data_IF_815172485137
#
_entry.id   IF_815172485137
#
_cell.length_a   1.000
_cell.length_b   1.000
_cell.length_c   1.000
_cell.angle_alpha   90.00
_cell.angle_beta   90.00
_cell.angle_gamma   90.00
#
_symmetry.space_group_name_H-M   'P 1'
#
loop_
_entity.id
_entity.type
_entity.pdbx_description
1 polymer ?
#
# COMPACT_ATOMS: atom_id res chain seq x y z
N UNK A 1 -10.38 36.72 4.79
CA UNK A 1 -8.76 36.47 4.14
C UNK A 1 -8.43 35.28 3.32
N UNK A 2 -7.11 35.82 2.79
CA UNK A 2 -7.10 34.94 1.44
C UNK A 2 -6.22 33.97 2.24
N UNK A 3 -6.55 32.59 2.25
CA UNK A 3 -5.25 31.82 2.94
C UNK A 3 -4.30 31.39 1.86
N UNK A 4 -4.22 31.66 0.40
CA UNK A 4 -3.11 31.67 -0.14
C UNK A 4 -2.01 32.36 0.59
N UNK A 5 -2.38 33.85 1.12
CA UNK A 5 -1.33 34.47 1.14
C UNK A 5 -0.78 34.41 3.07
N UNK A 6 -1.33 33.59 3.56
CA UNK A 6 -1.26 32.76 4.93
C UNK A 6 -0.41 31.94 4.69
N UNK A 7 -1.05 31.02 3.73
CA UNK A 7 0.23 29.87 3.68
C UNK A 7 1.45 30.06 3.12
N UNK A 8 1.79 31.18 2.06
CA UNK A 8 2.78 31.72 1.68
C UNK A 8 3.35 32.52 2.82
N UNK A 9 3.19 32.84 3.53
CA UNK A 9 3.64 33.56 4.98
C UNK A 9 4.37 32.43 6.17
N UNK A 10 3.53 31.09 5.99
CA UNK A 10 3.96 30.27 6.98
C UNK A 10 4.36 29.31 6.55
N UNK A 11 5.01 29.23 4.84
CA UNK A 11 5.41 28.27 4.23
C UNK A 11 7.39 28.59 4.39
N UNK A 12 7.46 30.54 3.89
CA UNK A 12 8.93 31.39 4.12
C UNK A 12 9.20 30.68 5.69
N UNK A 13 7.96 31.06 6.49
CA UNK A 13 8.58 30.80 8.38
C UNK A 13 9.40 29.70 8.10
N UNK A 14 8.47 28.38 7.86
CA UNK A 14 8.95 27.02 7.87
C UNK A 14 10.37 26.76 7.31
N UNK A 15 10.50 27.49 6.26
CA UNK A 15 12.04 27.22 5.60
C UNK A 15 13.08 27.67 6.01
N UNK A 16 12.67 29.04 6.46
CA UNK A 16 13.85 29.91 7.53
C UNK A 16 14.35 28.94 8.47
N UNK A 17 13.00 28.49 9.20
CA UNK A 17 13.49 27.59 10.51
C UNK A 17 13.89 26.28 9.93
N UNK A 18 13.56 25.89 9.20
CA UNK A 18 14.50 24.66 8.55
C UNK A 18 15.78 24.71 8.66
N UNK A 19 16.60 25.78 7.76
CA UNK A 19 17.54 26.23 7.79
C UNK A 19 18.36 26.84 9.53
N UNK A 20 17.78 27.41 10.03
CA UNK A 20 18.54 27.49 10.83
C UNK A 20 18.34 26.53 12.10
N UNK A 21 17.57 25.74 12.33
CA UNK A 21 17.95 24.74 12.99
C UNK A 21 19.16 23.57 12.43
N UNK A 22 19.32 23.53 11.30
CA UNK A 22 20.27 22.67 10.31
C UNK A 22 21.45 23.56 11.08
N UNK A 23 21.96 24.36 11.25
CA UNK A 23 22.82 25.04 12.05
C UNK A 23 23.26 25.43 13.06
N UNK A 24 22.41 24.54 14.18
CA UNK A 24 22.62 24.79 15.83
C UNK A 24 22.09 23.13 16.34
N UNK A 25 21.46 22.10 15.78
CA UNK A 25 21.07 20.83 15.88
C UNK A 25 22.72 19.96 15.92
N UNK A 26 22.85 19.30 17.36
CA UNK A 26 23.50 18.13 17.29
C UNK A 26 22.68 16.79 16.58
N UNK A 27 24.29 16.38 16.37
CA UNK A 27 24.41 15.27 15.35
C UNK A 27 23.18 14.08 16.35
N UNK A 28 22.25 13.25 15.36
CA UNK A 28 22.20 12.08 15.88
C UNK A 28 22.11 11.25 15.60
N UNK A 29 22.40 10.25 16.66
CA UNK A 29 23.17 8.62 15.92
C UNK A 29 21.88 7.53 15.77
N UNK A 30 21.47 7.53 14.35
CA UNK A 30 20.67 6.04 14.05
C UNK A 30 21.42 5.24 13.41
N UNK A 31 21.16 3.84 14.05
CA UNK A 31 22.35 2.90 13.62
C UNK A 31 23.85 3.00 13.66
N UNK A 32 24.31 3.70 14.49
CA UNK A 32 25.75 4.15 14.60
C UNK A 32 25.94 5.11 13.63
N UNK A 33 25.49 5.64 12.99
CA UNK A 33 25.78 6.66 12.14
C UNK A 33 25.28 7.95 12.32
N UNK A 34 25.62 9.51 11.96
CA UNK A 34 25.63 10.39 12.19
C UNK A 34 24.72 10.72 11.53
N UNK A 35 23.89 11.46 11.58
CA UNK A 35 22.78 12.05 10.70
C UNK A 35 22.93 13.18 11.78
N UNK A 36 22.03 14.39 10.58
CA UNK A 36 22.09 15.95 10.62
C UNK A 36 20.73 16.05 10.17
N UNK A 37 19.61 16.33 10.61
CA UNK A 37 18.47 16.77 10.09
C UNK A 37 17.56 17.81 11.18
N UNK A 38 16.62 18.25 10.42
CA UNK A 38 15.76 19.20 10.89
C UNK A 38 14.05 19.20 10.63
N UNK A 39 13.19 19.28 11.82
CA UNK A 39 11.96 18.89 11.33
C UNK A 39 11.50 20.69 11.64
N UNK A 40 10.09 20.98 10.86
CA UNK A 40 9.01 22.13 11.45
C UNK A 40 8.05 21.89 11.35
N UNK A 41 6.99 22.90 11.90
CA UNK A 41 5.61 22.73 11.73
C UNK A 41 5.34 24.25 11.85
N UNK A 42 4.66 24.96 10.75
CA UNK A 42 3.84 26.16 11.36
C UNK A 42 2.29 26.35 10.81
N UNK A 43 1.69 26.67 11.57
CA UNK A 43 0.45 26.55 11.28
C UNK A 43 -0.16 27.95 10.51
N UNK A 44 -0.98 27.66 9.25
CA UNK A 44 -1.67 28.96 9.06
C UNK A 44 -3.21 28.81 8.93
N UNK A 45 -3.63 30.29 9.43
CA UNK A 45 -5.04 30.70 9.72
C UNK A 45 -5.64 29.92 10.85
N UNK A 46 -7.50 29.30 11.25
CA UNK A 46 -7.51 29.23 12.32
C UNK A 46 -8.36 28.44 12.32
N UNK A 47 -7.49 27.25 11.69
CA UNK A 47 -8.47 25.54 11.55
C UNK A 47 -7.05 24.33 12.17
N UNK A 48 -7.09 23.60 12.93
CA UNK A 48 -6.46 22.78 13.30
C UNK A 48 -5.52 21.88 11.99
N UNK A 49 -6.29 22.02 11.33
CA UNK A 49 -6.01 21.01 10.02
C UNK A 49 -5.14 21.53 8.52
N UNK A 50 -4.79 23.50 8.95
CA UNK A 50 -3.86 24.19 8.17
C UNK A 50 -2.59 24.45 8.86
N UNK A 51 -1.75 23.10 8.32
CA UNK A 51 -0.31 23.05 9.26
C UNK A 51 0.67 22.67 7.86
N UNK A 52 1.79 23.72 7.56
CA UNK A 52 3.04 23.20 7.10
C UNK A 52 3.70 22.28 7.72
N UNK A 53 3.85 21.31 7.39
CA UNK A 53 5.11 20.43 8.09
C UNK A 53 6.54 20.52 7.27
N UNK A 54 7.49 20.25 7.46
CA UNK A 54 9.01 20.34 6.56
C UNK A 54 10.07 19.77 7.42
N UNK A 55 10.49 18.76 6.61
CA UNK A 55 12.21 18.17 6.92
C UNK A 55 13.32 18.61 5.94
N UNK A 56 14.32 18.60 6.19
CA UNK A 56 15.88 18.78 5.70
C UNK A 56 16.88 18.05 6.53
N UNK A 57 17.06 16.89 5.38
CA UNK A 57 18.04 16.31 5.80
C UNK A 57 19.62 16.17 4.96
N UNK A 58 20.18 16.19 5.72
CA UNK A 58 21.71 15.97 5.17
C UNK A 58 21.94 14.42 4.85
N UNK A 59 22.58 13.90 3.68
CA UNK A 59 23.38 12.98 3.13
C UNK A 59 24.50 12.35 3.89
N UNK A 60 24.74 11.50 4.25
CA UNK A 60 26.01 10.64 4.96
C UNK A 60 27.58 11.27 4.96
N UNK A 61 27.84 11.71 5.36
CA UNK A 61 29.33 12.29 5.12
C UNK A 61 29.67 13.06 4.50
N UNK A 62 28.53 14.00 4.49
CA UNK A 62 28.57 15.71 4.13
C UNK A 62 29.09 16.25 5.25
N UNK A 63 30.09 17.41 4.77
CA UNK A 63 30.46 18.53 5.84
C UNK A 63 29.25 19.33 6.32
N UNK A 64 29.72 20.04 7.33
CA UNK A 64 28.64 20.33 7.57
C UNK A 64 28.32 21.82 6.69
N UNK A 65 28.79 22.55 6.37
CA UNK A 65 29.44 24.02 5.40
C UNK A 65 28.69 23.43 4.24
N UNK A 66 28.49 22.50 3.43
CA UNK A 66 28.14 21.96 2.44
C UNK A 66 27.02 21.23 2.56
N UNK A 67 26.15 20.73 3.86
CA UNK A 67 24.92 20.81 3.89
C UNK A 67 24.06 22.14 4.40
N UNK A 68 24.33 23.23 5.23
CA UNK A 68 23.92 24.12 5.03
C UNK A 68 23.91 24.84 3.77
N UNK A 69 24.84 25.06 2.95
CA UNK A 69 24.11 25.59 1.45
C UNK A 69 23.89 25.13 0.64
N UNK A 70 23.59 23.31 1.03
CA UNK A 70 22.49 22.69 0.25
C UNK A 70 21.34 22.62 0.37
N UNK A 71 20.89 23.25 2.12
CA UNK A 71 19.77 23.66 2.31
C UNK A 71 19.26 24.76 1.99
N UNK A 72 19.97 25.85 1.92
CA UNK A 72 19.74 26.78 1.04
C UNK A 72 19.45 26.95 -0.09
N UNK A 73 19.97 25.96 -0.35
CA UNK A 73 19.96 26.67 -2.54
C UNK A 73 18.43 25.48 -2.64
N UNK A 74 18.31 24.30 -1.53
CA UNK A 74 16.99 23.68 -2.00
C UNK A 74 15.92 24.45 -1.54
N UNK A 75 15.72 25.71 -0.50
CA UNK A 75 14.91 26.25 0.38
C UNK A 75 14.56 27.56 -0.65
N UNK A 76 15.57 28.28 -1.13
CA UNK A 76 15.64 29.21 -2.89
C UNK A 76 14.74 28.42 -3.59
N UNK A 77 14.99 27.04 -4.08
CA UNK A 77 14.07 26.52 -5.45
C UNK A 77 12.41 26.25 -4.75
N UNK A 78 12.43 25.41 -3.47
CA UNK A 78 11.03 25.13 -3.00
C UNK A 78 9.93 26.54 -2.78
N UNK A 79 11.01 27.96 -2.41
CA UNK A 79 10.35 29.60 -2.69
C UNK A 79 9.36 29.38 -4.09
N UNK A 80 10.43 30.05 -4.95
CA UNK A 80 10.31 29.75 -6.49
C UNK A 80 9.12 28.74 -7.23
N UNK A 81 9.59 27.57 -6.60
CA UNK A 81 8.24 26.64 -7.05
C UNK A 81 6.91 26.40 -6.22
N UNK A 82 7.06 26.88 -5.48
CA UNK A 82 5.90 26.12 -4.49
C UNK A 82 4.98 27.21 -3.50
N UNK A 83 5.73 28.64 -3.24
CA UNK A 83 6.03 29.40 -2.06
C UNK A 83 4.42 30.00 -2.34
N UNK A 84 3.80 30.52 -3.27
CA UNK A 84 2.34 31.19 -3.38
C UNK A 84 1.96 31.42 -4.95
N UNK A 85 1.15 31.73 -5.15
CA UNK A 85 0.35 32.75 -6.06
C UNK A 85 -0.38 31.55 -7.02
N UNK A 86 0.15 31.61 -8.34
CA UNK A 86 -0.69 30.38 -9.76
C UNK A 86 0.02 29.29 -9.13
N UNK A 87 0.97 29.15 -8.60
CA UNK A 87 2.18 27.68 -8.27
C UNK A 87 1.83 27.56 -7.11
N UNK A 88 1.00 27.28 -6.62
CA UNK A 88 0.84 26.55 -5.48
C UNK A 88 0.64 24.70 -4.91
N UNK A 89 1.21 24.06 -4.38
CA UNK A 89 1.29 22.45 -5.01
C UNK A 89 1.19 21.99 -3.24
N UNK A 90 0.01 20.70 -3.13
CA UNK A 90 0.03 20.38 -2.16
C UNK A 90 1.58 19.51 -1.49
N UNK A 91 2.90 19.74 -1.61
CA UNK A 91 3.69 18.85 -1.14
C UNK A 91 5.03 19.00 -1.98
N UNK A 92 6.00 18.63 -1.92
CA UNK A 92 6.97 18.91 -2.65
C UNK A 92 8.65 18.80 -2.26
N UNK A 93 9.57 17.98 -3.12
CA UNK A 93 10.82 17.54 -1.86
C UNK A 93 11.90 17.93 -3.26
N UNK A 94 12.90 18.76 -2.73
CA UNK A 94 13.75 19.36 -3.60
C UNK A 94 15.17 18.25 -2.90
N UNK A 95 15.41 17.86 -3.98
CA UNK A 95 17.09 17.44 -3.59
C UNK A 95 18.51 18.18 -4.07
N UNK A 96 18.95 18.50 -3.72
CA UNK A 96 20.30 19.19 -4.75
C UNK A 96 21.39 18.50 -4.61
N UNK A 97 21.84 18.14 -5.55
CA UNK A 97 23.65 17.46 -5.57
C UNK A 97 23.54 16.20 -4.77
N UNK A 98 22.86 15.51 -4.23
CA UNK A 98 23.00 14.70 -3.29
C UNK A 98 24.16 15.11 -1.78
N UNK A 99 23.56 16.82 -1.44
CA UNK A 99 24.06 16.81 -0.05
C UNK A 99 23.06 16.72 0.63
N UNK A 100 21.58 16.82 0.31
CA UNK A 100 21.05 16.89 1.45
C UNK A 100 19.04 16.91 0.21
N UNK A 101 18.34 16.49 1.12
CA UNK A 101 17.09 16.02 0.74
C UNK A 101 16.16 17.45 1.91
N UNK A 102 15.31 18.24 1.21
CA UNK A 102 14.05 19.43 1.61
C UNK A 102 13.02 18.67 1.55
N UNK A 103 11.97 18.08 2.18
CA UNK A 103 10.62 18.01 2.08
C UNK A 103 10.11 18.67 2.30
N UNK A 104 8.58 19.26 1.74
CA UNK A 104 7.39 19.71 2.93
C UNK A 104 6.31 18.93 2.57
N UNK A 105 5.30 18.74 3.15
CA UNK A 105 4.16 18.77 3.22
C UNK A 105 3.02 19.42 3.60
N UNK A 106 1.56 19.05 3.70
CA UNK A 106 0.54 19.58 4.39
C UNK A 106 -0.28 18.63 5.46
N UNK A 107 0.61 17.56 5.08
CA UNK A 107 0.55 16.39 6.59
C UNK A 107 1.43 16.00 7.32
N UNK A 108 1.46 15.79 8.30
CA UNK A 108 2.80 15.29 9.16
C UNK A 108 3.45 13.79 8.63
N UNK A 109 4.32 13.65 7.85
CA UNK A 109 4.93 12.83 7.48
C UNK A 109 6.54 12.65 7.75
N UNK A 110 6.84 13.03 9.18
CA UNK A 110 8.24 12.49 10.19
C UNK A 110 8.03 13.03 11.50
N UNK A 111 7.97 11.98 12.13
CA UNK A 111 8.11 11.75 13.51
C UNK A 111 8.52 13.02 14.64
N UNK A 112 8.53 13.85 15.41
CA UNK A 112 9.03 14.95 16.53
C UNK A 112 9.93 13.93 16.84
N UNK A 113 11.18 13.60 16.47
CA UNK A 113 12.25 13.44 17.33
C UNK A 113 12.95 14.60 17.51
N UNK A 114 12.67 15.10 19.43
CA UNK A 114 13.53 15.80 20.07
C UNK A 114 12.73 17.15 19.71
N UNK A 115 11.85 17.05 21.03
CA UNK A 115 11.22 18.31 21.72
C UNK A 115 11.84 18.00 22.82
N UNK A 116 12.50 18.05 23.27
CA UNK A 116 12.76 17.65 24.71
C UNK A 116 14.37 18.96 24.96
N UNK A 117 13.63 19.75 26.16
CA UNK A 117 15.13 20.79 26.58
C UNK A 117 15.56 21.64 25.84
N UNK A 118 15.45 23.34 26.74
CA UNK A 118 16.32 24.03 26.19
C UNK A 118 16.87 23.81 26.92
N UNK A 119 18.43 23.29 26.50
CA UNK A 119 19.73 22.99 27.25
C UNK A 119 19.93 24.60 27.68
N UNK A 120 19.78 25.07 29.07
CA UNK A 120 20.30 26.31 29.39
C UNK A 120 21.71 25.93 29.84
N UNK A 121 22.90 26.18 29.35
CA UNK A 121 24.23 26.00 29.68
C UNK A 121 24.20 26.08 31.39
N UNK A 122 24.79 25.11 31.93
CA UNK A 122 25.56 25.85 33.34
C UNK A 122 26.33 24.63 33.33
N UNK A 123 27.54 25.11 33.16
CA UNK A 123 29.29 24.17 33.24
C UNK A 123 28.86 23.35 34.86
N UNK A 124 29.61 21.77 34.18
CA UNK A 124 29.67 20.84 35.67
C UNK A 124 30.16 19.68 35.13
N UNK A 125 31.55 19.24 35.26
CA UNK A 125 32.00 18.00 35.10
C UNK A 125 31.16 16.93 35.80
N UNK A 126 31.58 15.54 34.96
CA UNK A 126 31.38 13.95 35.38
C UNK A 126 29.99 13.13 35.63
N UNK A 127 30.22 11.91 34.59
CA UNK A 127 29.70 10.42 34.62
C UNK A 127 28.35 10.66 35.15
N UNK A 128 27.71 11.29 36.01
CA UNK A 128 26.56 10.85 36.36
C UNK A 128 25.05 10.87 35.80
N UNK A 129 25.19 11.39 34.12
CA UNK A 129 24.49 11.34 33.24
C UNK A 129 24.59 10.50 32.51
N UNK A 130 25.13 9.32 32.42
CA UNK A 130 24.98 7.51 31.99
C UNK A 130 24.22 6.96 32.87
N UNK A 131 24.17 7.64 34.30
CA UNK A 131 23.48 6.17 35.28
C UNK A 131 22.37 6.73 35.37
N UNK A 132 21.82 8.18 35.40
CA UNK A 132 20.55 8.74 35.31
C UNK A 132 19.61 8.28 33.86
N UNK A 133 20.03 8.37 32.84
CA UNK A 133 19.70 7.78 31.86
C UNK A 133 19.58 6.18 32.01
N UNK A 134 20.34 5.08 32.55
CA UNK A 134 20.11 4.12 32.67
C UNK A 134 19.42 3.74 33.65
N UNK A 135 19.18 4.61 34.24
CA UNK A 135 17.68 4.22 35.75
C UNK A 135 16.57 5.10 34.91
N UNK A 136 16.56 5.89 34.14
CA UNK A 136 15.31 6.14 33.66
C UNK A 136 14.87 5.09 32.68
N UNK A 137 15.79 4.88 31.83
CA UNK A 137 15.52 3.67 31.32
C UNK A 137 14.77 2.25 32.13
N UNK A 138 15.32 1.80 32.75
CA UNK A 138 15.31 0.78 33.64
C UNK A 138 13.62 1.06 34.06
N UNK A 139 13.46 2.11 34.61
CA UNK A 139 12.29 2.88 35.63
C UNK A 139 11.01 2.33 34.43
N UNK A 140 11.27 2.85 33.06
CA UNK A 140 10.57 2.52 31.92
C UNK A 140 10.39 1.26 31.46
N UNK A 141 11.14 0.55 32.00
CA UNK A 141 11.20 -0.78 31.58
C UNK A 141 10.02 -1.54 32.36
N UNK A 142 10.53 -1.00 33.78
CA UNK A 142 9.70 -1.44 34.33
C UNK A 142 7.31 -1.07 34.25
N UNK A 143 7.60 -0.14 34.09
CA UNK A 143 6.38 0.16 34.03
C UNK A 143 5.41 -0.43 32.80
N UNK A 144 6.30 -0.38 31.62
CA UNK A 144 5.54 -1.54 30.36
C UNK A 144 5.21 -2.91 30.67
N UNK A 145 6.30 -3.46 31.43
CA UNK A 145 6.19 -4.79 31.66
C UNK A 145 4.67 -4.84 32.76
N UNK A 146 4.66 -3.86 33.65
CA UNK A 146 3.23 -3.88 34.56
C UNK A 146 2.25 -3.35 33.87
N UNK A 147 2.67 -2.62 32.94
CA UNK A 147 1.07 -2.17 31.82
C UNK A 147 0.81 -3.72 31.18
N UNK A 148 1.53 -4.25 30.10
CA UNK A 148 1.51 -5.58 29.75
C UNK A 148 0.74 -6.69 30.80
N UNK A 149 1.06 -6.77 32.06
CA UNK A 149 0.53 -7.41 32.61
C UNK A 149 -1.11 -7.28 32.92
N UNK A 150 -1.20 -6.16 33.01
CA UNK A 150 -3.03 -5.55 33.00
C UNK A 150 -3.78 -5.76 32.12
N UNK A 151 -3.38 -6.34 30.53
CA UNK A 151 -3.92 -6.84 29.67
C UNK A 151 -4.63 -8.17 29.87
N UNK A 152 -3.61 -9.25 30.58
CA UNK A 152 -4.40 -10.12 31.70
C UNK A 152 -5.26 -10.01 32.79
N UNK A 153 -5.56 -8.55 33.36
CA UNK A 153 -6.47 -8.93 34.38
C UNK A 153 -7.82 -8.94 33.99
N UNK A 154 -8.37 -9.86 35.19
CA UNK A 154 -9.93 -10.78 35.42
C UNK A 154 -11.00 -9.46 35.24
N UNK A 155 -10.39 -7.86 35.47
CA UNK A 155 -11.27 -6.67 35.75
C UNK A 155 -11.47 -6.04 34.27
N UNK A 156 -12.34 -6.54 33.67
CA UNK A 156 -12.67 -5.59 32.23
C UNK A 156 -12.38 -4.30 32.32
N UNK A 157 -12.69 -3.45 32.91
CA UNK A 157 -12.26 -1.66 32.73
C UNK A 157 -10.73 -1.73 33.06
N UNK A 158 -10.10 -2.36 33.59
CA UNK A 158 -8.08 -2.55 33.87
C UNK A 158 -7.84 -3.20 32.35
N UNK A 159 -8.70 -3.86 31.69
CA UNK A 159 -8.05 -4.94 30.81
C UNK A 159 -8.26 -3.33 29.59
N UNK A 160 -9.32 -2.97 29.28
CA UNK A 160 -9.56 -2.13 28.35
C UNK A 160 -8.74 -0.78 28.35
N UNK A 161 -8.64 0.04 29.83
CA UNK A 161 -7.48 0.47 29.89
C UNK A 161 -6.07 0.47 29.59
N UNK A 162 -5.85 -0.20 29.61
CA UNK A 162 -4.26 -1.14 29.49
C UNK A 162 -4.17 -1.26 28.07
N UNK A 163 -4.92 -1.44 27.25
CA UNK A 163 -5.03 -2.10 25.78
C UNK A 163 -5.16 -0.93 25.04
N UNK A 164 -6.16 0.20 25.65
CA UNK A 164 -6.12 1.55 25.31
C UNK A 164 -4.58 2.32 24.87
N UNK A 165 -4.16 1.97 26.53
CA UNK A 165 -2.43 2.61 26.63
C UNK A 165 -1.84 2.57 25.53
N UNK A 166 -1.28 0.69 25.50
CA UNK A 166 -0.52 0.01 24.21
C UNK A 166 -1.39 0.02 22.90
N UNK A 167 -2.66 0.44 22.68
CA UNK A 167 -2.64 0.96 21.39
C UNK A 167 -1.93 2.83 21.24
N UNK A 168 -2.26 3.62 22.23
CA UNK A 168 -1.37 4.81 22.11
C UNK A 168 -0.36 4.81 22.08
N UNK A 169 0.23 3.99 22.54
CA UNK A 169 2.01 3.53 22.46
C UNK A 169 2.43 3.26 20.79
N UNK A 170 1.16 2.50 20.04
CA UNK A 170 1.80 1.95 18.44
C UNK A 170 1.75 3.14 17.89
N UNK A 171 1.30 4.45 18.38
CA UNK A 171 1.04 5.36 17.28
C UNK A 171 2.29 6.67 17.58
N UNK A 172 3.26 5.91 18.40
CA UNK A 172 4.61 6.72 18.18
C UNK A 172 5.39 5.75 17.80
N UNK A 173 6.86 6.23 17.21
CA UNK A 173 8.20 5.56 17.15
C UNK A 173 8.64 5.08 18.65
N UNK A 174 8.66 6.07 19.77
CA UNK A 174 9.09 5.60 20.49
C UNK A 174 8.71 4.17 21.08
N UNK A 175 7.47 4.42 21.39
CA UNK A 175 6.33 3.24 21.82
C UNK A 175 6.54 2.12 21.33
N UNK A 176 6.52 1.80 19.62
CA UNK A 176 6.94 0.84 18.83
C UNK A 176 7.92 0.48 19.34
N UNK A 177 9.08 0.81 19.31
CA UNK A 177 10.51 0.85 19.96
C UNK A 177 10.61 -0.27 21.35
N UNK A 178 10.01 0.67 22.14
CA UNK A 178 9.48 -0.03 23.61
C UNK A 178 8.56 -1.23 23.62
N UNK A 179 7.14 -1.18 22.86
CA UNK A 179 6.55 -2.62 22.93
C UNK A 179 7.52 -3.63 21.43
N UNK A 180 8.27 -3.51 20.71
CA UNK A 180 9.32 -4.32 20.17
C UNK A 180 10.11 -4.84 20.90
N UNK A 181 10.70 -4.45 21.96
CA UNK A 181 11.50 -4.57 22.91
C UNK A 181 10.92 -5.83 23.94
N UNK A 182 9.60 -5.99 23.93
CA UNK A 182 8.75 -6.51 24.62
C UNK A 182 7.61 -7.43 23.96
N UNK A 183 8.62 -7.76 22.70
CA UNK A 183 7.28 -8.40 21.89
C UNK A 183 7.03 -9.73 22.20
N UNK A 184 7.77 -10.79 22.96
CA UNK A 184 7.34 -12.02 23.19
C UNK A 184 6.20 -11.81 24.78
N UNK A 185 5.88 -10.82 25.10
CA UNK A 185 5.05 -10.52 26.06
C UNK A 185 3.93 -9.73 25.52
N UNK A 186 3.90 -9.02 24.71
CA UNK A 186 3.00 -7.89 23.80
C UNK A 186 2.29 -8.52 23.01
N UNK A 187 2.97 -8.87 22.08
CA UNK A 187 1.74 -9.92 20.60
C UNK A 187 1.56 -11.14 21.32
N UNK A 188 1.62 -12.28 22.24
CA UNK A 188 0.80 -12.82 23.07
C UNK A 188 -0.35 -12.44 23.66
N UNK A 189 -0.21 -11.25 24.54
CA UNK A 189 -1.35 -10.61 25.84
C UNK A 189 -2.15 -10.29 24.44
N UNK A 190 -1.68 -9.57 23.03
CA UNK A 190 -2.49 -8.66 22.27
C UNK A 190 -3.37 -9.18 21.79
N UNK A 191 -2.81 -10.61 21.13
CA UNK A 191 -3.15 -12.02 20.15
C UNK A 191 -4.43 -12.41 21.17
N UNK A 192 -4.23 -13.20 22.06
CA UNK A 192 -5.79 -13.04 23.05
C UNK A 192 -6.97 -12.04 23.68
N UNK A 193 -6.37 -11.20 23.40
CA UNK A 193 -7.58 -10.32 23.45
C UNK A 193 -8.50 -9.63 22.15
N UNK A 194 -8.06 -10.35 20.72
CA UNK A 194 -8.65 -10.50 19.97
C UNK A 194 -10.08 -11.67 19.86
N UNK A 195 -9.74 -12.30 20.65
CA UNK A 195 -11.21 -13.07 21.63
C UNK A 195 -12.59 -12.33 22.25
N UNK A 196 -12.30 -11.20 22.80
CA UNK A 196 -12.79 -11.12 23.87
C UNK A 196 -14.15 -9.94 22.81
N UNK A 197 -14.65 -8.94 24.21
CA UNK A 197 -15.73 -7.78 23.50
C UNK A 197 -14.96 -6.97 22.37
N UNK A 198 -16.01 -6.06 21.64
CA UNK A 198 -15.91 -5.17 21.15
C UNK A 198 -14.65 -4.29 21.39
N UNK A 199 -15.05 -4.03 22.74
CA UNK A 199 -14.89 -2.34 23.33
C UNK A 199 -12.73 -2.72 23.55
N UNK A 200 -12.82 -4.01 23.88
CA UNK A 200 -11.24 -4.80 23.67
C UNK A 200 -10.74 -5.36 23.10
N UNK A 201 -11.15 -5.80 22.38
CA UNK A 201 -10.82 -6.51 21.04
C UNK A 201 -10.28 -5.32 19.63
N UNK A 202 -11.32 -4.27 19.56
CA UNK A 202 -10.81 -3.25 18.70
C UNK A 202 -9.74 -2.57 18.71
N UNK A 203 -9.44 -2.00 20.25
CA UNK A 203 -7.96 -1.72 20.62
C UNK A 203 -6.62 -2.08 20.05
N UNK A 204 -6.68 -3.59 20.64
CA UNK A 204 -6.04 -4.73 20.30
C UNK A 204 -5.90 -5.27 18.87
N UNK A 205 -6.74 -5.05 17.87
CA UNK A 205 -6.51 -5.42 17.07
C UNK A 205 -6.05 -4.64 16.13
N UNK A 206 -6.02 -3.00 16.62
CA UNK A 206 -5.48 -1.76 15.70
C UNK A 206 -3.96 -1.87 16.35
N UNK A 207 -3.51 -2.36 17.29
CA UNK A 207 -2.21 -1.89 17.83
C UNK A 207 -1.70 -3.16 17.04
N UNK A 208 -1.94 -4.37 16.99
CA UNK A 208 -1.63 -5.54 16.17
C UNK A 208 -1.29 -4.90 14.50
N UNK A 209 -2.51 -4.40 14.15
CA UNK A 209 -1.86 -3.42 12.65
C UNK A 209 -1.36 -3.32 12.74
N UNK A 210 -0.63 -1.81 13.93
CA UNK A 210 0.47 -0.76 13.79
C UNK A 210 1.56 -1.33 13.87
N UNK A 211 2.00 -2.93 14.44
CA UNK A 211 3.10 -3.30 15.30
C UNK A 211 3.49 -4.20 14.10
N UNK A 212 2.34 -4.68 13.09
CA UNK A 212 2.54 -5.77 12.38
C UNK A 212 3.18 -5.14 10.91
N UNK A 213 3.55 -3.46 10.96
CA UNK A 213 4.18 -2.93 9.45
C UNK A 213 5.58 -2.85 9.85
N UNK A 214 5.90 -3.48 11.05
CA UNK A 214 7.59 -3.41 11.01
C UNK A 214 8.02 -5.42 10.56
N UNK A 215 8.10 -5.34 9.90
CA UNK A 215 8.44 -6.42 9.08
C UNK A 215 8.96 -8.17 10.04
N UNK A 216 10.31 -7.42 11.54
CA UNK A 216 10.51 -8.31 12.49
C UNK A 216 9.23 -8.75 13.55
N UNK A 217 8.45 -8.15 13.97
CA UNK A 217 7.31 -8.20 14.62
C UNK A 217 6.00 -8.96 13.88
N UNK A 218 5.71 -8.80 12.53
CA UNK A 218 5.13 -9.23 11.79
C UNK A 218 5.75 -11.03 11.47
N UNK A 219 6.96 -11.16 11.63
CA UNK A 219 7.50 -12.33 11.37
C UNK A 219 7.37 -12.95 12.71
N UNK A 220 7.45 -12.40 13.92
CA UNK A 220 7.14 -13.21 15.08
C UNK A 220 5.42 -13.27 15.32
N UNK A 221 4.88 -12.87 14.85
CA UNK A 221 3.37 -12.92 14.86
C UNK A 221 2.46 -14.21 14.10
N UNK A 222 3.53 -14.15 12.64
CA UNK A 222 3.25 -15.51 11.93
C UNK A 222 4.35 -16.82 12.56
N UNK A 223 5.01 -16.82 12.95
CA UNK A 223 5.62 -17.86 13.41
C UNK A 223 5.04 -17.98 14.98
N UNK A 224 4.04 -17.55 15.79
CA UNK A 224 3.12 -17.55 16.75
C UNK A 224 2.13 -17.97 16.40
N UNK A 225 1.51 -18.21 15.06
CA UNK A 225 0.55 -18.94 14.52
C UNK A 225 -0.66 -17.71 14.38
N UNK A 226 -0.55 -16.45 14.23
CA UNK A 226 -1.64 -15.28 14.15
C UNK A 226 -2.60 -15.14 12.97
N UNK A 227 -2.02 -16.03 11.77
CA UNK A 227 -2.63 -16.03 10.37
C UNK A 227 -3.98 -17.17 10.87
N UNK A 228 -3.89 -17.86 11.79
CA UNK A 228 -4.83 -19.03 12.03
C UNK A 228 -5.56 -18.34 13.14
N UNK A 229 -4.87 -18.04 14.17
CA UNK A 229 -5.88 -16.97 15.07
C UNK A 229 -7.15 -15.91 14.44
N UNK A 230 -6.64 -15.36 13.34
CA UNK A 230 -7.03 -14.14 13.31
C UNK A 230 -8.06 -14.88 11.90
N UNK A 231 -7.72 -15.65 11.40
CA UNK A 231 -9.03 -16.66 10.25
C UNK A 231 -10.09 -17.59 10.90
N UNK A 232 -9.51 -18.49 12.20
CA UNK A 232 -10.35 -18.69 13.28
C UNK A 232 -11.27 -17.34 13.44
N UNK A 233 -11.39 -16.25 13.94
CA UNK A 233 -12.04 -14.88 14.59
C UNK A 233 -13.08 -14.47 13.27
N UNK A 234 -12.02 -14.28 12.39
CA UNK A 234 -12.92 -13.89 11.08
C UNK A 234 -14.57 -14.54 10.64
N UNK A 235 -14.43 -15.60 11.16
CA UNK A 235 -16.08 -16.70 10.59
C UNK A 235 -16.43 -16.96 12.17
N UNK A 236 -16.10 -16.22 13.10
CA UNK A 236 -16.58 -16.20 14.30
C UNK A 236 -18.48 -15.09 14.57
N UNK A 237 -19.32 -15.90 14.91
CA UNK A 237 -20.20 -15.10 14.83
C UNK A 237 -19.81 -14.03 15.93
N UNK A 238 -20.69 -12.91 15.34
CA UNK A 238 -20.70 -11.42 16.03
C UNK A 238 -19.17 -10.71 15.99
N UNK A 239 -18.20 -11.03 14.88
CA UNK A 239 -17.11 -10.57 14.73
C UNK A 239 -17.25 -8.81 14.38
N UNK A 240 -16.91 -8.32 15.28
CA UNK A 240 -17.12 -6.33 15.59
C UNK A 240 -15.91 -5.73 14.65
N UNK A 241 -14.37 -6.87 14.57
CA UNK A 241 -13.38 -6.52 14.35
C UNK A 241 -12.75 -6.62 13.19
N UNK A 242 -13.88 -7.23 11.94
CA UNK A 242 -13.57 -7.75 10.81
C UNK A 242 -12.69 -7.24 9.79
N UNK A 243 -12.67 -5.67 9.51
CA UNK A 243 -12.12 -5.43 8.81
C UNK A 243 -10.68 -4.83 9.27
N UNK A 244 -10.10 -4.89 10.55
CA UNK A 244 -8.82 -4.59 11.22
C UNK A 244 -8.25 -6.13 11.33
N UNK A 245 -9.24 -7.06 10.91
CA UNK A 245 -8.26 -8.84 11.35
C UNK A 245 -7.86 -9.30 9.36
N UNK A 246 -8.97 -8.25 8.81
CA UNK A 246 -8.39 -8.00 7.05
C UNK A 246 -6.77 -7.42 7.26
N UNK A 247 -7.37 -6.16 7.54
CA UNK A 247 -5.88 -5.44 7.37
C UNK A 247 -4.55 -6.02 8.31
N UNK A 248 -4.79 -6.79 8.94
CA UNK A 248 -3.67 -7.31 10.06
C UNK A 248 -3.33 -8.42 9.10
N UNK A 249 -4.23 -9.20 8.26
CA UNK A 249 -4.02 -10.22 7.74
C UNK A 249 -3.09 -9.81 6.48
N UNK A 250 -3.36 -8.54 5.48
CA UNK A 250 -2.69 -7.51 4.52
C UNK A 250 -1.55 -7.72 5.13
N UNK A 251 -0.54 -7.03 6.12
CA UNK A 251 0.43 -6.43 6.88
C UNK A 251 1.18 -8.19 6.80
N UNK A 252 0.48 -9.18 7.28
CA UNK A 252 1.26 -10.49 7.32
C UNK A 252 1.33 -11.42 6.35
N UNK A 253 0.75 -11.28 5.45
CA UNK A 253 0.55 -11.88 4.49
C UNK A 253 2.00 -11.16 2.88
N UNK A 254 2.49 -10.00 3.50
CA UNK A 254 3.80 -9.37 3.25
C UNK A 254 4.95 -10.48 3.01
N UNK A 255 5.21 -11.05 4.11
CA UNK A 255 5.62 -11.78 4.66
C UNK A 255 5.72 -13.30 3.78
N UNK A 256 6.69 -14.16 2.69
CA UNK A 256 6.60 -15.52 2.59
C UNK A 256 6.05 -16.33 3.35
N UNK A 257 6.46 -16.56 4.95
CA UNK A 257 6.06 -17.08 5.58
C UNK A 257 4.17 -17.36 6.18
N UNK A 258 3.75 -16.11 6.06
CA UNK A 258 2.89 -15.52 6.39
C UNK A 258 1.69 -15.98 5.06
N UNK A 259 2.50 -15.90 3.79
CA UNK A 259 1.76 -16.71 2.69
C UNK A 259 1.92 -17.99 2.63
N UNK A 260 2.73 -18.74 3.37
CA UNK A 260 2.89 -20.10 3.10
C UNK A 260 1.81 -20.68 4.05
N UNK A 261 1.41 -20.47 5.27
CA UNK A 261 0.77 -20.36 6.52
C UNK A 261 -0.81 -20.12 5.79
N UNK A 262 -1.24 -18.70 5.55
CA UNK A 262 -2.44 -18.41 4.70
C UNK A 262 -2.93 -19.61 3.69
N UNK A 263 -2.13 -20.00 2.66
CA UNK A 263 -2.14 -20.68 1.75
C UNK A 263 -2.59 -22.17 2.22
N UNK A 264 -1.92 -22.54 3.62
CA UNK A 264 -2.02 -24.01 4.30
C UNK A 264 -0.95 -24.97 3.29
N UNK A 265 0.26 -24.53 2.91
CA UNK A 265 0.74 -25.29 1.90
C UNK A 265 1.45 -26.50 2.46
N UNK A 266 2.01 -26.68 3.76
CA UNK A 266 2.67 -27.53 4.35
C UNK A 266 1.35 -29.16 4.98
N UNK A 267 -0.23 -28.44 4.80
CA UNK A 267 -1.42 -29.60 4.73
C UNK A 267 -2.04 -29.58 3.35
N UNK A 268 -2.24 -31.01 2.79
CA UNK A 268 -2.58 -30.95 1.59
C UNK A 268 -4.16 -31.46 1.61
N UNK A 269 -4.70 -31.51 2.77
CA UNK A 269 -6.28 -31.48 2.95
C UNK A 269 -6.71 -30.12 3.49
N UNK A 270 -5.87 -29.71 3.95
CA UNK A 270 -6.20 -28.11 3.86
C UNK A 270 -5.71 -26.90 3.17
N UNK A 271 -4.63 -27.25 2.12
CA UNK A 271 -4.70 -26.21 1.33
C UNK A 271 -5.61 -25.61 0.40
N UNK A 272 -5.04 -24.06 0.52
CA UNK A 272 -6.24 -23.35 0.02
C UNK A 272 -7.49 -22.71 0.98
N UNK A 273 -8.04 -23.49 2.07
CA UNK A 273 -8.75 -23.42 2.57
C UNK A 273 -9.44 -22.21 2.93
N UNK A 274 -8.38 -21.67 3.25
CA UNK A 274 -8.73 -20.46 4.07
C UNK A 274 -8.85 -19.06 2.89
N UNK A 275 -7.56 -19.39 1.99
CA UNK A 275 -7.95 -18.74 0.91
C UNK A 275 -9.43 -18.54 0.07
N UNK A 276 -9.87 -19.95 0.16
CA UNK A 276 -11.72 -20.22 -0.41
C UNK A 276 -12.38 -19.20 0.54
N UNK A 277 -11.87 -19.70 1.44
CA UNK A 277 -12.94 -18.76 2.91
C UNK A 277 -12.70 -17.04 2.34
N UNK A 278 -11.75 -16.26 2.25
CA UNK A 278 -11.57 -15.32 1.55
C UNK A 278 -11.76 -14.48 0.29
N UNK A 279 -11.76 -16.02 -0.54
CA UNK A 279 -12.19 -15.13 -1.98
C UNK A 279 -14.32 -15.26 -1.49
N UNK A 280 -14.80 -16.13 -0.88
CA UNK A 280 -16.10 -16.04 -0.47
C UNK A 280 -16.55 -14.66 0.14
N UNK A 281 -16.05 -14.39 1.18
CA UNK A 281 -16.39 -13.08 1.83
C UNK A 281 -15.86 -11.42 0.51
N UNK A 282 -14.58 -11.87 0.24
CA UNK A 282 -15.05 -11.11 -0.78
C UNK A 282 -15.55 -10.65 -1.58
N UNK A 283 -16.58 -11.85 -2.47
CA UNK A 283 -17.48 -11.63 -3.72
C UNK A 283 -18.66 -11.48 -3.05
N UNK A 284 -19.56 -11.72 -1.84
CA UNK A 284 -20.29 -11.58 -0.98
C UNK A 284 -20.70 -10.39 -0.58
N UNK A 285 -19.75 -9.71 -0.23
CA UNK A 285 -19.48 -8.22 0.50
C UNK A 285 -19.86 -6.96 -0.73
N UNK A 286 -21.13 -6.42 -0.81
CA UNK A 286 -21.24 -5.24 -2.25
C UNK A 286 -22.45 -5.01 -1.27
N UNK A 287 -22.86 -3.37 -0.92
CA UNK A 287 -23.56 -2.95 -0.65
C UNK A 287 -23.92 -1.92 0.38
N UNK A 288 -23.22 -2.22 1.80
CA UNK A 288 -23.20 -1.71 2.89
C UNK A 288 -22.34 -0.16 3.00
N UNK A 289 -22.53 0.42 4.05
CA UNK A 289 -21.17 1.78 3.83
C UNK A 289 -20.51 1.73 4.32
N UNK A 290 -20.06 0.59 4.91
CA UNK A 290 -18.05 0.11 5.10
C UNK A 290 -17.99 -1.19 4.78
N UNK A 291 -17.06 -1.47 3.42
CA UNK A 291 -16.74 -2.70 3.33
C UNK A 291 -15.29 -3.34 3.45
N UNK A 292 -16.11 -4.01 4.44
CA UNK A 292 -15.26 -4.87 5.67
C UNK A 292 -14.19 -5.89 5.28
N UNK A 293 -14.16 -5.71 3.56
CA UNK A 293 -13.14 -7.46 3.06
C UNK A 293 -12.98 -6.70 1.66
N UNK A 294 -13.04 -5.20 1.28
CA UNK A 294 -12.51 -4.42 0.26
C UNK A 294 -10.69 -4.64 0.26
N UNK A 295 -9.99 -4.82 1.43
CA UNK A 295 -8.46 -5.31 1.50
C UNK A 295 -7.85 -6.70 1.57
N UNK A 296 -9.19 -7.44 1.44
CA UNK A 296 -8.70 -8.31 0.13
C UNK A 296 -8.25 -8.78 -0.65
N UNK A 297 -8.69 -7.94 -1.44
CA UNK A 297 -7.89 -7.65 -2.79
C UNK A 297 -6.17 -7.44 -2.71
N UNK A 298 -5.48 -6.36 -1.30
CA UNK A 298 -4.28 -6.54 -1.42
C UNK A 298 -3.62 -8.10 -0.85
N UNK A 299 -4.73 -8.78 -0.28
CA UNK A 299 -3.98 -9.84 0.02
C UNK A 299 -3.76 -11.50 -0.69
N UNK A 300 -4.86 -11.42 -1.82
CA UNK A 300 -5.01 -11.67 -3.20
C UNK A 300 -3.85 -11.36 -4.31
N UNK A 301 -3.59 -9.99 -4.07
CA UNK A 301 -1.89 -9.69 -4.98
C UNK A 301 -1.04 -10.03 -4.74
N UNK A 302 -0.92 -10.21 -2.61
CA UNK A 302 0.49 -10.97 -1.87
C UNK A 302 0.25 -12.34 -2.34
N UNK A 303 -0.58 -13.39 -2.36
CA UNK A 303 -0.40 -14.36 -2.35
C UNK A 303 0.29 -14.82 -3.74
N UNK A 304 -0.63 -13.72 -4.48
CA UNK A 304 -0.15 -14.58 -6.25
C UNK A 304 1.41 -14.03 -6.18
N UNK A 305 1.81 -13.37 -6.12
CA UNK A 305 3.47 -13.23 -6.01
C UNK A 305 4.16 -14.39 -5.96
N UNK A 306 3.89 -15.40 -5.08
CA UNK A 306 4.26 -17.28 -4.70
C UNK A 306 3.52 -17.88 -5.86
N UNK A 307 4.28 -18.82 -6.67
CA UNK A 307 3.65 -19.64 -7.42
C UNK A 307 2.87 -20.34 -6.86
N UNK A 308 2.69 -20.90 -5.56
CA UNK A 308 1.62 -21.69 -5.15
C UNK A 308 0.75 -21.52 -4.92
N UNK A 309 0.89 -20.01 -4.32
CA UNK A 309 -0.58 -19.25 -4.88
C UNK A 309 -1.36 -19.28 -6.06
N UNK A 310 -0.71 -19.10 -6.78
CA UNK A 310 -1.05 -19.03 -8.88
C UNK A 310 -1.14 -20.07 -9.02
N UNK A 311 -0.93 -20.85 -8.45
CA UNK A 311 -1.35 -22.72 -9.06
C UNK A 311 -2.53 -22.68 -7.60
N UNK A 312 -3.15 -22.22 -7.12
CA UNK A 312 -4.12 -22.37 -6.09
C UNK A 312 -5.19 -21.57 -6.89
N UNK A 313 -5.03 -20.37 -7.71
CA UNK A 313 -6.24 -19.26 -8.09
C UNK A 313 -6.12 -19.80 -9.12
N UNK A 314 -5.55 -20.61 -10.38
CA UNK A 314 -5.50 -20.86 -11.35
C UNK A 314 -6.26 -22.14 -11.72
N UNK A 315 -6.23 -23.25 -10.46
CA UNK A 315 -7.39 -23.75 -10.54
C UNK A 315 -8.38 -24.22 -11.03
N UNK A 316 -8.49 -24.91 -12.48
CA UNK A 316 -10.36 -24.76 -13.18
C UNK A 316 -11.13 -24.97 -12.08
N UNK A 317 -10.75 -26.24 -10.79
CA UNK A 317 -11.51 -26.88 -10.18
C UNK A 317 -12.36 -26.24 -9.39
N UNK A 318 -11.44 -25.07 -8.67
CA UNK A 318 -11.34 -24.38 -7.47
C UNK A 318 -12.43 -23.22 -7.92
N UNK A 319 -12.31 -23.26 -9.24
CA UNK A 319 -13.09 -21.53 -9.79
C UNK A 319 -12.71 -20.64 -9.16
N UNK A 320 -11.69 -20.00 -8.53
CA UNK A 320 -11.27 -19.10 -7.64
C UNK A 320 -11.11 -17.94 -8.55
N UNK A 321 -10.11 -17.47 -9.29
CA UNK A 321 -9.87 -16.59 -10.30
C UNK A 321 -11.00 -16.15 -10.81
N UNK A 322 -11.68 -16.88 -11.61
CA UNK A 322 -13.28 -16.67 -12.22
C UNK A 322 -14.20 -15.88 -11.58
N UNK A 323 -14.09 -16.30 -9.69
CA UNK A 323 -15.10 -15.31 -8.41
C UNK A 323 -14.43 -14.06 -8.67
N UNK A 324 -13.22 -13.58 -8.41
CA UNK A 324 -12.13 -12.96 -8.34
C UNK A 324 -12.67 -11.60 -8.78
N UNK A 325 -12.11 -12.35 -10.72
CA UNK A 325 -12.68 -11.45 -11.98
C UNK A 325 -14.45 -10.36 -11.57
N UNK A 326 -15.07 -10.83 -11.30
CA UNK A 326 -16.28 -10.62 -10.90
C UNK A 326 -15.83 -9.17 -10.70
N UNK A 327 -15.23 -9.22 -9.30
CA UNK A 327 -15.18 -8.15 -8.66
C UNK A 327 -14.30 -7.13 -9.08
N UNK A 328 -14.44 -7.21 -10.47
CA UNK A 328 -13.76 -5.52 -11.48
C UNK A 328 -15.42 -4.70 -11.36
N UNK A 329 -16.43 -5.22 -11.13
CA UNK A 329 -17.49 -4.14 -11.74
C UNK A 329 -17.81 -4.06 -10.09
N UNK A 330 -17.08 -3.58 -9.34
CA UNK A 330 -16.99 -3.23 -7.91
C UNK A 330 -16.91 -1.64 -7.87
N UNK A 331 -17.71 -0.58 -6.74
CA UNK A 331 -17.31 0.56 -7.02
C UNK A 331 -15.93 1.35 -6.37
N UNK A 332 -15.53 -0.11 -5.62
CA UNK A 332 -14.52 0.09 -4.39
C UNK A 332 -13.67 0.06 -5.05
N UNK A 333 -12.38 1.16 -5.57
CA UNK A 333 -11.18 1.29 -6.17
C UNK A 333 -10.28 -0.08 -5.55
N UNK A 334 -10.27 -0.25 -3.97
CA UNK A 334 -9.18 -1.10 -4.10
C UNK A 334 -9.54 -2.50 -4.39
N UNK A 335 -10.85 -2.90 -4.63
CA UNK A 335 -11.29 -4.16 -4.87
C UNK A 335 -10.91 -4.17 -6.77
N UNK A 336 -11.02 -3.18 -7.10
CA UNK A 336 -10.63 -3.00 -8.70
C UNK A 336 -8.82 -3.15 -8.74
N UNK A 337 -7.90 -2.57 -7.78
CA UNK A 337 -6.59 -2.76 -7.96
C UNK A 337 -6.28 -4.56 -7.38
N UNK A 338 -7.09 -4.59 -6.27
CA UNK A 338 -6.36 -6.31 -5.92
C UNK A 338 -7.24 -7.42 -7.07
N UNK A 339 -7.72 -6.99 -7.95
CA UNK A 339 -8.34 -7.99 -8.86
C UNK A 339 -7.52 -7.48 -10.35
N UNK A 340 -6.77 -6.57 -10.78
CA UNK A 340 -5.90 -6.32 -11.28
C UNK A 340 -4.64 -6.94 -11.27
N UNK A 341 -4.18 -6.57 -9.39
CA UNK A 341 -2.94 -7.01 -9.69
C UNK A 341 -2.80 -8.73 -9.46
N UNK A 342 -3.84 -8.87 -9.12
CA UNK A 342 -3.77 -10.52 -9.33
C UNK A 342 -4.00 -11.08 -10.39
N UNK A 343 -4.86 -10.90 -11.27
CA UNK A 343 -4.96 -11.03 -12.61
C UNK A 343 -3.45 -11.42 -13.23
N UNK A 344 -2.57 -9.89 -13.14
CA UNK A 344 -1.42 -9.84 -13.62
C UNK A 344 -0.28 -10.55 -13.27
N UNK A 345 -0.41 -11.11 -11.87
CA UNK A 345 0.16 -11.86 -11.07
C UNK A 345 0.34 -13.27 -11.93
N UNK A 346 -0.91 -13.48 -11.75
CA UNK A 346 -1.77 -15.07 -12.22
C UNK A 346 -1.12 -15.34 -13.62
N UNK A 347 -1.08 -14.10 -14.43
CA UNK A 347 -0.40 -14.14 -16.02
C UNK A 347 0.97 -14.55 -16.23
N UNK A 348 2.57 -14.31 -15.33
CA UNK A 348 3.26 -14.56 -14.79
C UNK A 348 3.32 -16.43 -15.14
N UNK A 349 2.01 -17.03 -14.95
CA UNK A 349 2.01 -18.67 -15.42
C UNK A 349 1.84 -18.96 -17.02
N UNK A 350 1.69 -17.88 -17.54
CA UNK A 350 1.00 -17.86 -19.05
C UNK A 350 1.31 -19.13 -20.00
N UNK A 351 3.02 -19.10 -19.49
CA UNK A 351 3.69 -19.99 -20.43
C UNK A 351 2.62 -21.05 -20.44
N UNK A 352 2.31 -21.99 -19.27
CA UNK A 352 2.04 -23.13 -18.63
C UNK A 352 0.84 -23.62 -18.17
N UNK A 353 0.41 -22.46 -18.26
CA UNK A 353 -0.90 -22.51 -17.70
C UNK A 353 -1.95 -21.47 -18.81
N UNK A 354 -1.64 -20.96 -19.82
CA UNK A 354 -2.63 -20.25 -20.82
C UNK A 354 -3.86 -21.21 -21.23
N UNK A 355 -4.25 -22.03 -20.96
CA UNK A 355 -5.40 -22.74 -21.40
C UNK A 355 -6.24 -22.43 -20.01
N UNK A 356 -5.65 -22.54 -18.63
CA UNK A 356 -6.39 -22.64 -17.65
C UNK A 356 -6.96 -21.01 -17.48
N UNK A 357 -6.13 -20.07 -18.33
CA UNK A 357 -6.53 -18.35 -18.16
C UNK A 357 -7.86 -18.61 -19.10
N UNK A 358 -7.86 -18.97 -20.18
CA UNK A 358 -8.52 -18.80 -21.71
C UNK A 358 -9.78 -19.85 -21.10
N UNK A 359 -10.11 -20.52 -20.45
CA UNK A 359 -11.02 -21.33 -19.77
C UNK A 359 -12.65 -20.51 -19.29
N UNK A 360 -11.81 -18.93 -18.93
CA UNK A 360 -12.16 -17.93 -18.37
C UNK A 360 -12.27 -17.15 -18.58
N UNK A 361 -12.32 -16.82 -20.33
CA UNK A 361 -11.84 -15.61 -21.53
C UNK A 361 -12.95 -14.75 -21.42
N UNK A 362 -14.49 -15.32 -21.12
CA UNK A 362 -15.96 -14.64 -21.09
C UNK A 362 -15.54 -13.32 -20.29
N UNK A 363 -14.91 -13.84 -18.91
CA UNK A 363 -14.95 -13.00 -17.72
C UNK A 363 -13.43 -12.13 -17.52
N UNK A 364 -12.53 -13.06 -18.31
CA UNK A 364 -11.19 -12.19 -18.18
C UNK A 364 -10.95 -10.94 -19.56
N UNK A 365 -11.28 -10.97 -20.34
CA UNK A 365 -11.37 -9.91 -21.49
C UNK A 365 -11.75 -9.01 -21.33
N UNK A 366 -13.09 -8.60 -21.12
CA UNK A 366 -13.78 -7.13 -20.27
C UNK A 366 -13.08 -6.76 -19.24
N UNK A 367 -12.36 -7.80 -18.35
CA UNK A 367 -11.05 -6.99 -17.05
C UNK A 367 -9.95 -6.40 -17.49
N UNK A 368 -9.92 -7.11 -18.56
CA UNK A 368 -8.60 -6.54 -18.91
C UNK A 368 -8.65 -5.40 -20.17
N UNK A 369 -9.46 -5.18 -21.05
CA UNK A 369 -9.77 -4.33 -22.34
C UNK A 369 -10.33 -3.45 -21.86
N UNK A 370 -11.68 -3.77 -21.14
CA UNK A 370 -12.86 -2.10 -20.35
C UNK A 370 -11.64 -1.42 -20.05
N UNK A 371 -10.76 -1.40 -19.21
CA UNK A 371 -10.15 -0.55 -18.39
C UNK A 371 -9.11 0.42 -19.25
N UNK A 372 -8.92 -0.43 -20.71
CA UNK A 372 -7.58 0.75 -21.67
C UNK A 372 -8.47 0.42 -22.61
N UNK A 373 -9.69 0.64 -22.91
CA UNK A 373 -11.07 1.25 -24.20
C UNK A 373 -11.16 2.08 -24.07
N UNK A 374 -11.34 3.06 -25.43
CA UNK A 374 -11.40 4.53 -24.95
C UNK A 374 -12.67 4.46 -24.83
N UNK A 375 -12.40 5.58 -23.80
CA UNK A 375 -13.97 6.02 -23.44
C UNK A 375 -15.05 6.63 -24.12
N UNK A 376 -15.02 6.97 -26.06
CA UNK A 376 -15.70 7.01 -26.95
C UNK A 376 -16.19 5.35 -27.24
N UNK A 377 -17.48 5.53 -28.01
CA UNK A 377 -18.33 4.60 -28.34
C UNK A 377 -17.53 3.85 -29.47
N UNK A 378 -17.45 2.90 -29.28
CA UNK A 378 -16.93 1.67 -30.98
C UNK A 378 -18.09 1.51 -31.74
N UNK A 379 -17.52 1.36 -32.83
CA UNK A 379 -18.41 1.63 -33.92
C UNK A 379 -19.10 0.17 -34.25
N UNK A 380 -20.27 -0.28 -34.87
CA UNK A 380 -21.12 -1.28 -35.03
C UNK A 380 -20.15 -2.32 -35.93
N UNK A 381 -19.52 -1.74 -36.74
CA UNK A 381 -18.59 -3.21 -37.59
C UNK A 381 -17.48 -3.39 -36.45
N UNK A 382 -16.88 -2.30 -35.77
CA UNK A 382 -15.85 -3.32 -35.10
C UNK A 382 -16.57 -3.94 -33.97
N UNK A 383 -17.75 -3.70 -33.04
CA UNK A 383 -18.35 -4.55 -31.77
C UNK A 383 -18.74 -5.74 -32.42
N UNK A 384 -19.21 -5.91 -34.23
CA UNK A 384 -19.56 -7.25 -34.47
C UNK A 384 -18.87 -8.15 -34.74
N UNK A 385 -17.00 -7.81 -34.15
CA UNK A 385 -16.45 -8.76 -34.07
C UNK A 385 -15.97 -9.28 -32.66
N UNK A 386 -16.60 -8.31 -31.58
CA UNK A 386 -16.26 -8.78 -30.56
C UNK A 386 -17.13 -9.82 -29.55
N UNK A 387 -17.51 -10.60 -28.65
CA UNK A 387 -17.51 -10.97 -27.78
C UNK A 387 -18.69 -10.45 -26.75
N UNK A 388 -20.07 -11.08 -26.70
CA UNK A 388 -21.37 -9.80 -26.53
C UNK A 388 -20.72 -9.02 -25.51
N UNK A 389 -20.45 -9.65 -24.20
CA UNK A 389 -20.40 -8.69 -22.85
C UNK A 389 -19.13 -7.64 -23.20
N UNK A 390 -18.27 -7.67 -24.09
CA UNK A 390 -17.17 -6.89 -24.27
C UNK A 390 -18.30 -5.76 -25.10
N UNK A 391 -18.77 -6.18 -26.02
CA UNK A 391 -19.00 -5.54 -27.42
C UNK A 391 -20.50 -4.56 -27.00
N UNK A 392 -21.19 -5.19 -25.81
CA UNK A 392 -22.32 -4.46 -25.29
C UNK A 392 -21.62 -3.28 -24.75
N UNK A 393 -20.75 -3.73 -23.63
CA UNK A 393 -20.10 -2.69 -22.96
C UNK A 393 -19.34 -1.34 -23.79
N UNK A 394 -18.79 -1.95 -24.96
CA UNK A 394 -18.53 -0.62 -25.78
C UNK A 394 -19.41 0.09 -26.46
N UNK A 395 -20.13 -0.61 -26.69
CA UNK A 395 -21.69 0.32 -27.50
C UNK A 395 -22.04 1.69 -27.02
N UNK A 396 -22.01 1.78 -25.19
CA UNK A 396 -22.31 2.77 -24.93
C UNK A 396 -21.58 3.66 -24.00
N UNK A 397 -21.67 4.47 -24.10
CA UNK A 397 -20.41 5.67 -23.04
C UNK A 397 -20.35 5.13 -21.55
N UNK A 398 -19.33 5.18 -21.23
CA UNK A 398 -18.86 4.12 -19.65
C UNK A 398 -18.37 5.07 -18.90
N UNK A 399 -18.36 4.78 -17.38
CA UNK A 399 -17.33 5.60 -16.65
C UNK A 399 -16.27 4.99 -16.94
N UNK A 400 -14.83 6.06 -16.63
CA UNK A 400 -13.62 5.30 -17.25
C UNK A 400 -13.10 4.71 -15.98
N UNK A 401 -12.06 3.74 -16.07
CA UNK A 401 -11.42 3.81 -15.42
C UNK A 401 -10.30 4.16 -15.37
N UNK A 402 -9.87 5.40 -14.80
CA UNK A 402 -8.62 6.24 -14.51
C UNK A 402 -7.90 6.08 -13.98
N UNK A 403 -7.60 5.10 -12.90
CA UNK A 403 -6.40 5.00 -12.23
C UNK A 403 -5.15 4.20 -13.17
N UNK A 404 -3.89 4.92 -13.01
CA UNK A 404 -2.98 4.46 -14.36
C UNK A 404 -2.92 3.03 -13.60
N UNK A 405 -2.87 2.90 -12.47
CA UNK A 405 -1.77 1.36 -12.14
C UNK A 405 -2.80 0.08 -12.69
N UNK A 406 -4.25 0.07 -12.42
CA UNK A 406 -4.81 -0.41 -13.04
C UNK A 406 -4.70 -0.58 -14.37
N UNK A 407 -4.75 0.23 -15.07
CA UNK A 407 -4.38 0.00 -16.74
C UNK A 407 -3.23 -0.49 -16.75
N UNK A 408 -2.27 0.05 -16.28
CA UNK A 408 -0.74 -0.53 -16.48
C UNK A 408 -0.36 -2.14 -16.31
N UNK A 409 -1.36 -2.19 -14.98
CA UNK A 409 -1.41 -3.89 -14.53
C UNK A 409 -2.39 -4.92 -15.87
N UNK A 410 -3.33 -4.39 -16.20
CA UNK A 410 -4.35 -4.94 -17.30
C UNK A 410 -3.33 -5.01 -18.58
N UNK A 411 -2.67 -3.97 -18.95
CA UNK A 411 -1.45 -4.15 -20.65
C UNK A 411 -0.70 -5.19 -19.84
N UNK A 412 -0.11 -5.25 -19.20
CA UNK A 412 0.58 -6.14 -18.69
C UNK A 412 0.15 -7.46 -18.59
N UNK A 413 -0.73 -7.70 -17.85
CA UNK A 413 -1.30 -8.88 -17.89
C UNK A 413 -1.69 -9.30 -19.55
N UNK A 414 -2.38 -8.41 -20.19
CA UNK A 414 -2.56 -8.71 -21.65
C UNK A 414 -1.06 -8.95 -22.24
N UNK A 415 -0.05 -8.39 -22.05
CA UNK A 415 1.67 -8.34 -23.15
C UNK A 415 1.46 -9.81 -22.38
N UNK A 416 1.82 -10.37 -21.25
CA UNK A 416 1.70 -11.87 -21.09
C UNK A 416 1.42 -12.91 -21.16
N UNK A 417 0.09 -12.70 -21.49
CA UNK A 417 -1.19 -13.71 -22.34
C UNK A 417 -0.57 -13.65 -24.05
N UNK A 418 -0.37 -12.79 -24.93
CA UNK A 418 0.04 -12.42 -26.06
C UNK A 418 1.72 -12.94 -26.48
N UNK A 419 2.36 -12.88 -25.33
CA UNK A 419 3.34 -13.48 -25.58
C UNK A 419 3.50 -15.20 -25.85
N UNK A 420 2.07 -15.59 -25.59
CA UNK A 420 2.31 -16.68 -26.03
C UNK A 420 1.48 -17.15 -27.37
N UNK A 421 1.72 -17.78 -28.39
CA UNK A 421 1.07 -17.76 -29.94
C UNK A 421 -0.39 -17.91 -29.95
N UNK A 422 -0.84 -19.00 -28.91
CA UNK A 422 -2.70 -19.48 -29.08
C UNK A 422 -3.05 -17.82 -27.94
N UNK A 423 -2.50 -17.40 -26.68
CA UNK A 423 -2.56 -15.90 -26.46
C UNK A 423 -2.88 -15.07 -27.27
N UNK A 424 -1.97 -14.59 -28.34
CA UNK A 424 -2.25 -13.75 -29.10
C UNK A 424 -3.50 -13.98 -29.85
N UNK A 425 -3.53 -15.24 -30.89
CA UNK A 425 -4.93 -15.72 -31.43
C UNK A 425 -6.43 -15.39 -30.53
N UNK A 426 -6.39 -16.06 -29.17
CA UNK A 426 -7.10 -15.66 -28.63
C UNK A 426 -7.65 -13.98 -28.47
N UNK A 427 -6.81 -12.98 -28.22
CA UNK A 427 -6.65 -11.73 -28.08
C UNK A 427 -7.44 -11.14 -29.80
N UNK A 428 -6.53 -11.86 -30.33
CA UNK A 428 -7.38 -11.38 -32.36
C UNK A 428 -8.43 -11.43 -32.18
N UNK A 429 -8.88 -12.71 -31.42
CA UNK A 429 -10.53 -13.08 -31.60
C UNK A 429 -11.42 -12.30 -31.10
N UNK A 430 -11.01 -11.37 -30.44
CA UNK A 430 -11.62 -10.65 -29.25
C UNK A 430 -11.83 -8.79 -29.95
N UNK A 431 -11.15 -8.55 -31.28
CA UNK A 431 -10.97 -7.67 -31.60
C UNK A 431 -10.23 -6.69 -31.06
N UNK A 432 -9.30 -7.26 -30.07
CA UNK A 432 -8.33 -6.73 -28.98
C UNK A 432 -7.36 -5.90 -29.69
N UNK A 433 -6.96 -6.21 -30.56
CA UNK A 433 -5.80 -5.10 -31.18
C UNK A 433 -6.44 -3.68 -31.53
N UNK A 434 -7.98 -3.73 -32.31
CA UNK A 434 -8.57 -2.75 -32.11
C UNK A 434 -8.77 -1.89 -30.56
N UNK A 435 -9.01 -2.66 -30.06
CA UNK A 435 -9.67 -1.72 -28.81
C UNK A 435 -8.37 -1.21 -28.15
N UNK A 436 -7.16 -1.55 -28.12
CA UNK A 436 -5.95 -1.21 -27.60
C UNK A 436 -5.44 0.13 -28.45
N UNK A 437 -5.95 0.16 -29.94
CA UNK A 437 -5.20 1.19 -31.14
C UNK A 437 -5.93 2.54 -30.76
N UNK A 438 -7.89 2.48 -30.83
CA UNK A 438 -8.45 3.27 -30.09
C UNK A 438 -8.02 3.72 -28.70
N UNK A 439 -7.82 3.06 -28.00
CA UNK A 439 -7.47 3.47 -26.03
C UNK A 439 -6.03 4.16 -26.26
N UNK A 440 -5.14 3.76 -27.13
CA UNK A 440 -3.64 4.20 -27.23
C UNK A 440 -4.29 5.85 -27.66
N UNK A 441 -5.53 5.86 -28.53
CA UNK A 441 -5.33 7.73 -29.26
C UNK A 441 -6.15 8.65 -27.97
N UNK A 442 -6.55 8.23 -26.74
CA UNK A 442 -6.87 8.66 -25.81
C UNK A 442 -6.42 8.96 -24.46
N UNK A 443 -5.10 8.61 -24.73
CA UNK A 443 -3.99 8.12 -23.67
C UNK A 443 -3.24 9.28 -23.26
N UNK A 444 -2.81 9.46 -22.34
CA UNK A 444 -1.92 10.77 -21.92
C UNK A 444 -0.93 10.60 -21.10
N UNK A 445 -1.35 9.35 -19.95
CA UNK A 445 -0.56 9.06 -18.96
C UNK A 445 0.78 8.28 -19.74
N UNK A 446 1.92 8.67 -19.45
CA UNK A 446 3.08 8.54 -19.59
C UNK A 446 3.24 6.65 -19.60
N UNK A 447 3.21 6.46 -18.42
CA UNK A 447 3.08 4.96 -17.98
C UNK A 447 2.90 4.12 -18.87
N UNK A 448 1.45 4.54 -19.02
CA UNK A 448 0.26 3.59 -19.73
C UNK A 448 0.65 3.54 -20.87
N UNK A 449 1.13 4.79 -21.44
CA UNK A 449 1.35 4.50 -22.98
C UNK A 449 2.47 3.84 -23.06
N UNK A 450 3.82 3.60 -22.43
CA UNK A 450 4.62 3.35 -22.30
C UNK A 450 4.14 1.27 -22.45
N UNK A 451 3.41 0.70 -21.42
CA UNK A 451 2.65 -0.41 -21.72
C UNK A 451 2.08 -0.17 -22.26
N UNK A 452 1.07 0.01 -23.11
CA UNK A 452 0.43 0.27 -24.88
C UNK A 452 1.29 -0.05 -25.99
N UNK A 453 2.38 0.72 -25.94
CA UNK A 453 3.85 0.77 -26.76
C UNK A 453 4.28 -1.08 -26.59
N UNK A 454 4.33 -1.47 -25.25
CA UNK A 454 5.05 -2.93 -25.05
C UNK A 454 4.16 -4.13 -25.98
N UNK A 455 2.97 -3.47 -25.43
CA UNK A 455 1.76 -4.50 -26.09
C UNK A 455 1.44 -4.62 -27.23
N UNK A 456 2.10 -2.89 -28.30
CA UNK A 456 1.87 -2.70 -29.50
C UNK A 456 2.93 -3.67 -30.43
N UNK A 457 4.34 -3.50 -30.24
CA UNK A 457 5.04 -4.01 -30.37
C UNK A 457 5.28 -5.43 -30.69
N UNK A 458 4.61 -6.45 -29.85
CA UNK A 458 4.23 -7.54 -30.30
C UNK A 458 3.28 -7.94 -31.18
N UNK A 459 1.94 -7.01 -31.60
CA UNK A 459 1.33 -7.49 -32.84
C UNK A 459 1.95 -6.63 -33.98
N UNK A 460 3.14 -5.63 -33.90
CA UNK A 460 3.32 -5.73 -35.51
C UNK A 460 4.46 -7.17 -36.10
N UNK A 461 5.52 -7.20 -34.83
CA UNK A 461 6.06 -8.30 -34.75
C UNK A 461 5.63 -9.74 -35.59
N UNK A 462 4.11 -9.93 -35.42
CA UNK A 462 3.41 -10.77 -35.33
C UNK A 462 3.01 -11.25 -36.77
N UNK A 463 2.53 -9.95 -37.39
CA UNK A 463 2.00 -9.74 -39.31
C UNK A 463 2.88 -10.19 -40.11
N UNK A 464 4.18 -10.87 -39.55
CA UNK A 464 4.89 -11.45 -40.37
C UNK A 464 4.17 -13.29 -40.93
N UNK A 465 3.34 -13.57 -39.92
CA UNK A 465 2.86 -14.94 -40.20
C UNK A 465 1.32 -14.94 -40.63
N UNK A 466 0.93 -15.09 -41.85
CA UNK A 466 -0.46 -15.18 -42.22
C UNK A 466 -2.00 -14.34 -41.87
N UNK A 467 -2.29 -13.55 -42.07
CA UNK A 467 -3.26 -13.30 -42.91
C UNK A 467 -3.91 -13.99 -43.92
N UNK A 468 -5.40 -14.97 -43.30
CA UNK A 468 -5.66 -16.03 -44.29
C UNK A 468 -6.15 -15.30 -45.59
N UNK A 469 -5.50 -15.04 -46.62
CA UNK A 469 -6.21 -14.19 -47.61
C UNK A 469 -7.01 -14.84 -48.07
N UNK A 470 -8.31 -14.13 -48.12
CA UNK A 470 -9.63 -14.52 -49.18
C UNK A 470 -9.49 -14.23 -50.18
N UNK A 471 -8.68 -15.12 -50.88
CA UNK A 471 -9.36 -15.91 -52.48
C UNK A 471 -10.09 -16.06 -52.64
N UNK A 472 -11.32 -15.24 -52.78
CA UNK A 472 -12.88 -15.98 -54.19
C UNK A 472 -12.16 -16.05 -55.25
N UNK A 473 -12.55 -17.30 -55.73
CA UNK A 473 -12.07 -17.93 -56.98
C UNK A 473 -13.87 -18.48 -57.01
N UNK A 474 -13.84 -17.85 -57.54
CA UNK A 474 -15.41 -18.05 -59.05
C UNK A 474 -15.97 -16.64 -59.51
#
# INVERSE_FOLDING_TARGET
>A
MDWRAQFEAAFETLLLRLRADMAIKVLVVVNNQLMRFSTGEVQYGNRSSQVVYGLAECVHNVSRKDCEVCVEKSNDKLLKCCGGGNNYKDGGTVVVAGHCMVRYETYKFFSRVLSGGGLEASNGSSSSGAVNVLRGAAAMATELEELLEFLSSPSPPVKKAAVDIVRGLTGSEDGLQSLSSYAGIALPSLSRLLSENKEVSEPAAEALVNLSQNSELATKMVEMGMIKTVMDLLYKPDSGITQLLVMLLVNLTQLDEGISSLLQTGDEQMKGLYLMKLVRSFCRASSESSDQFEHVGSILVNISKKEAGRKILLDPKRGLLKQIIRQFDSTSLLRKKGVSGTIRNCCFEAENQLQNLLLISEFLWPALLLPVASKKVYSEQDISKMPLELGSALKIEREPVDDPEIRVQTLESIYLIILQEAGRRAFWSVNGPRILQVGYEDEEDPKVMEAFERVGSLLVDGSGTEEPSTETSK
#
